data_IF_892425102812
#
_entry.id   IF_892425102812
#
_cell.length_a   1.000
_cell.length_b   1.000
_cell.length_c   1.000
_cell.angle_alpha   90.00
_cell.angle_beta   90.00
_cell.angle_gamma   90.00
#
_symmetry.space_group_name_H-M   'P 1'
#
loop_
_entity.id
_entity.type
_entity.pdbx_description
1 polymer ?
#
# COMPACT_ATOMS: atom_id res chain seq x y z
N UNK A 1 -18.11 22.45 -10.19
CA UNK A 1 -17.41 21.74 -10.89
C UNK A 1 -17.96 20.66 -10.44
N UNK A 2 -17.85 19.30 -11.28
CA UNK A 2 -18.23 17.59 -11.47
C UNK A 2 -16.97 17.49 -11.18
N UNK A 3 -16.90 15.92 -10.59
CA UNK A 3 -15.37 15.46 -10.10
C UNK A 3 -16.18 13.93 -10.74
N UNK A 4 -15.01 13.50 -11.53
CA UNK A 4 -15.04 11.87 -12.26
C UNK A 4 -13.72 11.26 -11.78
N UNK A 5 -13.71 10.22 -11.70
CA UNK A 5 -12.51 9.32 -11.74
C UNK A 5 -12.34 8.07 -12.22
N UNK A 6 -11.59 8.38 -13.07
CA UNK A 6 -11.04 7.45 -14.08
C UNK A 6 -9.82 6.31 -13.90
N UNK A 7 -10.12 5.35 -14.42
CA UNK A 7 -8.61 4.35 -14.11
C UNK A 7 -8.21 4.39 -15.66
N UNK A 8 -7.12 4.47 -15.55
CA UNK A 8 -6.17 4.44 -17.43
C UNK A 8 -4.97 3.71 -16.87
N UNK A 9 -4.62 2.88 -18.13
CA UNK A 9 -3.28 2.00 -17.92
C UNK A 9 -2.40 3.43 -17.73
N UNK A 10 -0.75 3.24 -16.92
CA UNK A 10 -0.01 3.22 -17.23
C UNK A 10 0.43 4.34 -18.40
N UNK A 11 0.51 3.00 -19.29
CA UNK A 11 1.01 3.10 -21.03
C UNK A 11 0.31 4.10 -21.58
N UNK A 12 -1.18 4.42 -21.07
CA UNK A 12 -1.92 5.60 -21.61
C UNK A 12 -1.86 6.93 -20.88
N UNK A 13 -1.11 6.98 -19.77
CA UNK A 13 -1.38 8.31 -19.13
C UNK A 13 -0.68 9.61 -20.03
N UNK A 14 0.38 9.20 -20.64
CA UNK A 14 1.00 10.64 -22.05
C UNK A 14 -0.16 10.88 -22.66
N UNK A 15 -0.55 10.05 -23.28
CA UNK A 15 -1.33 9.94 -24.03
C UNK A 15 -3.05 10.54 -24.09
N UNK A 16 -3.41 10.39 -22.65
CA UNK A 16 -4.08 11.38 -22.20
C UNK A 16 -3.90 12.38 -21.83
N UNK A 17 -3.02 12.66 -20.95
CA UNK A 17 -2.51 14.17 -20.63
C UNK A 17 -2.52 14.98 -22.03
N UNK A 18 -1.78 14.10 -23.01
CA UNK A 18 -2.62 15.07 -24.63
C UNK A 18 -3.67 15.26 -25.17
N UNK A 19 -4.30 14.44 -24.57
CA UNK A 19 -5.90 14.69 -25.52
C UNK A 19 -6.17 15.60 -24.65
N UNK A 20 -6.31 16.02 -23.50
CA UNK A 20 -6.76 17.07 -22.35
C UNK A 20 -6.13 18.33 -22.02
N UNK A 21 -4.97 18.37 -22.84
CA UNK A 21 -3.81 19.49 -22.56
C UNK A 21 -5.18 21.03 -23.88
N UNK A 22 -5.49 20.53 -24.12
CA UNK A 22 -6.65 21.69 -24.97
C UNK A 22 -7.48 22.36 -23.60
N UNK A 23 -7.81 21.58 -23.16
CA UNK A 23 -9.09 21.89 -22.00
C UNK A 23 -8.55 22.22 -20.59
N UNK A 24 -6.99 22.34 -20.33
CA UNK A 24 -6.80 22.71 -19.14
C UNK A 24 -7.45 23.74 -18.47
N UNK A 25 -7.60 24.76 -19.07
CA UNK A 25 -8.95 25.87 -18.27
C UNK A 25 -9.94 25.36 -17.88
N UNK A 26 -10.77 24.14 -18.60
CA UNK A 26 -12.00 23.32 -17.91
C UNK A 26 -11.56 22.35 -17.07
N UNK A 27 -10.57 21.27 -17.16
CA UNK A 27 -10.42 20.59 -16.28
C UNK A 27 -9.18 21.15 -15.42
N UNK A 28 -9.72 20.58 -13.93
CA UNK A 28 -8.60 20.30 -12.76
C UNK A 28 -7.94 18.69 -12.52
N UNK A 29 -6.64 18.70 -13.00
CA UNK A 29 -5.74 17.50 -12.65
C UNK A 29 -5.86 17.78 -11.30
N UNK A 30 -6.12 16.66 -10.08
CA UNK A 30 -6.14 16.67 -9.21
C UNK A 30 -5.16 14.93 -9.08
N UNK A 31 -3.22 15.11 -8.35
CA UNK A 31 -2.81 14.31 -8.11
C UNK A 31 -3.33 13.54 -6.23
N UNK A 32 -3.81 12.42 -6.54
CA UNK A 32 -4.28 11.81 -5.02
C UNK A 32 -3.06 12.04 -4.09
N UNK A 33 -3.17 12.62 -2.98
CA UNK A 33 -2.66 13.20 -2.22
C UNK A 33 -1.75 12.50 -1.67
N UNK A 34 -2.52 11.42 -0.77
CA UNK A 34 -1.82 10.56 -0.59
C UNK A 34 -0.84 9.63 -1.34
N UNK A 35 -0.74 9.80 -2.00
CA UNK A 35 0.85 8.96 -3.23
C UNK A 35 1.38 10.15 -3.37
N UNK A 36 0.76 11.05 -3.36
CA UNK A 36 2.28 12.46 -2.83
C UNK A 36 3.37 11.97 -1.87
N UNK A 37 2.99 11.77 -0.47
CA UNK A 37 3.87 11.25 0.61
C UNK A 37 4.16 9.23 0.00
N UNK A 38 3.38 9.05 -0.27
CA UNK A 38 3.11 7.44 -0.63
C UNK A 38 2.89 6.87 -2.22
N UNK A 39 3.98 6.81 -2.90
CA UNK A 39 3.65 5.92 -3.87
C UNK A 39 3.14 4.53 -3.91
N UNK A 40 3.11 3.98 -2.70
CA UNK A 40 2.81 2.94 -2.75
C UNK A 40 1.74 2.57 -1.63
N UNK A 41 0.83 3.46 -1.83
CA UNK A 41 -0.42 3.81 -0.72
C UNK A 41 -1.64 2.81 -0.69
N UNK A 42 -2.03 2.57 -1.98
CA UNK A 42 -2.85 1.66 -1.99
C UNK A 42 -2.39 -0.04 -1.91
N UNK A 43 -1.31 -0.15 -2.60
CA UNK A 43 -0.50 -1.15 -2.03
C UNK A 43 -0.44 -2.13 -0.55
N UNK A 44 0.14 -0.90 0.16
CA UNK A 44 -0.12 -0.85 1.26
C UNK A 44 -0.87 -1.11 2.27
N UNK A 45 -2.03 -0.43 1.43
CA UNK A 45 -3.51 -0.37 2.57
C UNK A 45 -4.13 -1.86 2.08
N UNK A 46 -4.17 -2.09 0.72
CA UNK A 46 -4.39 -3.52 0.39
C UNK A 46 -3.90 -4.80 1.26
N UNK A 47 -2.44 -4.50 1.81
CA UNK A 47 -1.25 -5.46 2.32
C UNK A 47 -2.27 -5.15 3.88
N UNK A 48 -2.35 -4.21 4.47
CA UNK A 48 -3.00 -4.44 5.64
C UNK A 48 -4.35 -4.86 5.76
N UNK A 49 -4.99 -4.51 4.69
CA UNK A 49 -6.50 -5.17 4.76
C UNK A 49 -6.43 -7.00 4.44
N UNK A 50 -5.57 -7.26 4.12
CA UNK A 50 -5.51 -8.98 3.95
C UNK A 50 -4.78 -9.37 5.29
N UNK A 51 -3.79 -8.77 5.69
CA UNK A 51 -3.12 -9.04 7.23
C UNK A 51 -4.06 -9.12 8.30
N UNK A 52 -4.83 -8.00 8.77
CA UNK A 52 -6.35 -8.26 9.00
C UNK A 52 -7.42 -8.63 9.06
N UNK A 53 -7.76 -9.40 8.26
CA UNK A 53 -8.50 -10.17 7.78
C UNK A 53 -7.95 -11.99 8.28
N UNK A 54 -6.52 -12.04 8.14
CA UNK A 54 -5.62 -13.41 8.14
C UNK A 54 -5.78 -13.34 9.44
N UNK A 55 -5.79 -12.55 10.17
CA UNK A 55 -5.70 -12.09 11.92
C UNK A 55 -7.29 -12.46 12.05
N UNK A 56 -7.85 -12.28 11.64
CA UNK A 56 -9.32 -12.30 12.57
C UNK A 56 -9.77 -13.74 11.89
N UNK A 57 -9.30 -14.55 10.53
CA UNK A 57 -9.64 -15.99 10.18
C UNK A 57 -8.74 -16.85 11.04
N UNK A 58 -7.81 -16.43 11.42
CA UNK A 58 -6.88 -17.02 12.62
C UNK A 58 -5.26 -17.60 11.51
N UNK A 59 -5.41 -17.39 10.73
CA UNK A 59 -4.34 -17.74 9.83
C UNK A 59 -2.92 -17.28 9.82
N UNK A 60 -3.04 -15.87 10.83
CA UNK A 60 -1.62 -15.10 11.20
C UNK A 60 -2.08 -14.86 12.76
N UNK A 61 -1.30 -15.84 13.96
CA UNK A 61 -1.81 -15.70 14.73
C UNK A 61 -0.89 -14.59 15.74
N UNK A 62 -1.66 -13.49 16.33
CA UNK A 62 -0.88 -12.20 16.99
C UNK A 62 0.22 -12.86 18.30
N UNK A 63 1.36 -12.64 18.23
CA UNK A 63 2.23 -12.96 19.39
C UNK A 63 2.71 -11.85 20.47
N UNK A 64 2.51 -12.05 22.06
CA UNK A 64 2.56 -11.16 22.64
C UNK A 64 3.94 -10.74 22.59
N UNK A 65 4.42 -9.91 22.98
CA UNK A 65 5.95 -9.17 22.90
C UNK A 65 6.53 -10.19 23.78
N UNK A 66 6.36 -10.85 24.93
CA UNK A 66 7.26 -11.77 25.23
C UNK A 66 7.14 -13.01 24.53
N UNK A 67 6.67 -13.12 24.00
CA UNK A 67 6.52 -15.12 22.80
C UNK A 67 7.56 -14.48 21.83
N UNK A 68 7.40 -13.12 21.22
CA UNK A 68 8.33 -12.62 20.25
C UNK A 68 10.13 -12.76 20.72
N UNK A 69 10.24 -12.09 21.95
CA UNK A 69 11.72 -12.15 22.31
C UNK A 69 12.22 -13.70 22.91
N UNK A 70 11.08 -14.04 23.18
CA UNK A 70 11.28 -15.52 23.65
C UNK A 70 12.19 -16.25 22.88
N UNK A 71 11.25 -16.22 21.88
CA UNK A 71 11.52 -16.83 20.31
C UNK A 71 12.87 -16.61 19.87
N UNK A 72 13.25 -14.90 19.78
CA UNK A 72 14.09 -14.54 18.98
C UNK A 72 15.87 -15.07 20.21
N UNK A 73 15.46 -14.77 21.25
CA UNK A 73 16.68 -15.46 22.06
C UNK A 73 16.75 -16.97 22.14
N UNK A 74 15.86 -17.78 21.82
CA UNK A 74 16.09 -19.14 22.08
C UNK A 74 16.51 -19.13 20.14
N UNK A 75 16.09 -18.59 19.74
CA UNK A 75 17.10 -18.96 18.15
C UNK A 75 18.44 -18.49 17.96
N UNK A 76 19.17 -17.24 18.72
CA UNK A 76 19.90 -16.89 19.13
C UNK A 76 20.92 -17.68 19.27
N UNK A 77 20.44 -18.33 20.95
CA UNK A 77 21.65 -19.41 21.56
C UNK A 77 21.69 -20.57 20.58
N UNK A 78 20.83 -21.01 20.19
CA UNK A 78 21.01 -22.53 19.06
C UNK A 78 22.29 -22.12 17.97
N UNK A 79 22.73 -20.68 17.33
CA UNK A 79 23.55 -20.53 16.73
C UNK A 79 24.84 -20.21 17.35
N UNK A 80 24.89 -19.84 18.91
CA UNK A 80 26.05 -19.59 19.97
C UNK A 80 26.58 -21.19 20.26
N UNK A 81 25.75 -22.40 20.67
CA UNK A 81 25.96 -23.63 20.38
C UNK A 81 26.15 -24.31 19.64
N UNK A 82 27.01 -23.84 18.46
CA UNK A 82 27.52 -24.59 17.35
C UNK A 82 28.54 -24.64 17.12
#
# INVERSE_FOLDING_TARGET
>A
MQTLTLQIKDSFVKDFINIIEPYKDKIQIKQDENLDYDPYFYERQKELHNMRADIKNGTIKMSSHKDVWSNIKQHLQTLENK
#
